data_IF_211415085572
#
_entry.id   IF_211415085572
#
_cell.length_a   1.000
_cell.length_b   1.000
_cell.length_c   1.000
_cell.angle_alpha   90.00
_cell.angle_beta   90.00
_cell.angle_gamma   90.00
#
_symmetry.space_group_name_H-M   'P 1'
#
loop_
_entity.id
_entity.type
_entity.pdbx_description
1 polymer ?
#
# COMPACT_ATOMS: atom_id res chain seq x y z
N UNK A 1 -12.82 3.76 8.36
CA UNK A 1 -11.91 3.93 9.82
C UNK A 1 -11.43 2.64 9.93
N UNK A 2 -9.54 2.77 9.66
CA UNK A 2 -8.92 1.86 10.50
C UNK A 2 -8.68 1.57 11.56
N UNK A 3 -9.09 0.28 11.96
CA UNK A 3 -9.08 -0.19 13.46
C UNK A 3 -8.57 -0.70 13.88
N UNK A 4 -7.56 -1.69 13.61
CA UNK A 4 -6.16 -1.85 14.19
C UNK A 4 -5.09 -2.04 12.43
N UNK A 5 -3.84 -2.08 13.20
CA UNK A 5 -2.61 -2.12 12.93
C UNK A 5 -1.36 -2.23 13.40
N UNK A 6 -1.02 -3.59 12.51
CA UNK A 6 0.29 -4.65 12.73
C UNK A 6 1.08 -4.07 11.98
N UNK A 7 2.07 -4.10 12.81
CA UNK A 7 3.57 -3.88 11.78
C UNK A 7 4.32 -4.69 11.41
N UNK A 8 4.06 -4.77 9.44
CA UNK A 8 4.88 -6.05 8.81
C UNK A 8 6.54 -5.56 8.37
N UNK A 9 6.51 -4.44 8.88
CA UNK A 9 8.51 -3.90 8.64
C UNK A 9 8.18 -2.79 7.87
N UNK A 10 9.97 -2.52 7.70
CA UNK A 10 10.47 -1.11 7.37
C UNK A 10 11.09 -0.94 6.36
N UNK A 11 10.59 -0.65 5.18
CA UNK A 11 11.49 -0.34 3.61
C UNK A 11 12.32 1.32 4.05
N UNK A 12 13.42 1.33 3.15
CA UNK A 12 14.26 3.21 3.68
C UNK A 12 13.80 4.41 3.70
N UNK A 13 12.66 4.29 3.08
CA UNK A 13 11.67 5.91 3.99
C UNK A 13 10.19 5.42 4.06
N UNK A 14 9.62 4.00 4.22
CA UNK A 14 8.23 3.48 4.62
C UNK A 14 8.09 2.83 5.67
N UNK A 15 6.71 2.60 6.05
CA UNK A 15 6.43 1.62 7.01
C UNK A 15 5.37 1.17 6.22
N UNK A 16 5.13 -0.25 6.70
CA UNK A 16 4.33 -1.44 5.94
C UNK A 16 3.69 -1.66 7.02
N UNK A 17 1.59 -1.62 7.41
CA UNK A 17 0.98 -2.20 8.62
C UNK A 17 0.12 -2.85 7.76
N UNK A 18 -0.03 -3.85 8.22
CA UNK A 18 -1.60 -4.77 7.98
C UNK A 18 -2.94 -3.79 8.61
N UNK A 19 -3.77 -3.95 7.88
CA UNK A 19 -4.77 -3.08 8.32
C UNK A 19 -5.81 -3.38 8.02
N UNK A 20 -7.36 -3.57 8.39
CA UNK A 20 -8.62 -3.66 8.30
C UNK A 20 -9.37 -2.61 7.77
N UNK A 21 -9.83 -3.10 6.84
CA UNK A 21 -11.29 -1.83 5.57
C UNK A 21 -12.31 -2.40 5.32
N UNK A 22 -13.05 -2.00 6.50
CA UNK A 22 -14.82 -2.89 6.22
C UNK A 22 -15.17 -2.46 5.26
N UNK A 23 -15.86 -3.76 4.70
CA UNK A 23 -16.27 -3.51 2.89
C UNK A 23 -14.86 -4.62 2.35
N UNK A 24 -13.60 -4.59 2.54
CA UNK A 24 -12.91 -5.15 2.13
C UNK A 24 -12.04 -6.43 2.48
N UNK A 25 -11.84 -6.24 3.74
CA UNK A 25 -10.90 -7.03 4.61
C UNK A 25 -9.31 -6.88 5.31
N UNK A 26 -8.96 -7.98 5.43
CA UNK A 26 -7.12 -7.60 4.87
C UNK A 26 -6.52 -6.98 4.36
N UNK A 27 -5.78 -5.92 4.24
CA UNK A 27 -4.91 -5.12 3.64
C UNK A 27 -3.82 -4.98 3.81
N UNK A 28 -2.38 -4.45 3.46
CA UNK A 28 -1.64 -4.17 3.54
C UNK A 28 -1.43 -2.07 3.47
N UNK A 29 -0.91 -1.25 4.90
CA UNK A 29 -1.14 0.26 4.00
C UNK A 29 0.43 0.42 4.10
N UNK A 30 0.67 1.07 2.97
CA UNK A 30 2.32 1.37 2.77
C UNK A 30 2.32 2.83 3.27
N UNK A 31 2.99 3.61 4.62
CA UNK A 31 2.97 5.24 4.45
C UNK A 31 4.43 5.09 4.54
N UNK A 32 4.28 6.48 3.53
CA UNK A 32 5.46 6.95 3.16
C UNK A 32 5.38 8.39 3.31
N UNK A 33 6.53 9.06 3.93
CA UNK A 33 6.53 10.99 3.85
C UNK A 33 6.39 11.27 2.42
N UNK A 34 5.36 12.11 2.66
CA UNK A 34 4.94 12.79 1.41
C UNK A 34 6.05 13.29 0.41
N UNK A 35 7.12 13.85 1.19
CA UNK A 35 8.15 14.20 0.71
C UNK A 35 9.01 13.59 -0.28
N UNK A 36 9.19 12.15 0.47
CA UNK A 36 9.66 11.17 -0.34
C UNK A 36 8.44 10.36 -1.69
N UNK A 37 7.60 10.84 -1.52
CA UNK A 37 6.81 10.07 -2.21
C UNK A 37 6.68 10.17 -3.86
N UNK A 38 7.02 9.52 -4.33
CA UNK A 38 7.23 10.07 -5.99
C UNK A 38 5.99 9.07 -6.97
N UNK A 39 5.35 10.40 -7.28
CA UNK A 39 4.05 10.07 -8.04
C UNK A 39 4.49 9.23 -9.16
N UNK A 40 5.68 9.89 -10.21
CA UNK A 40 5.74 9.01 -10.80
C UNK A 40 6.05 7.28 -11.00
N UNK A 41 6.70 7.02 -10.37
CA UNK A 41 6.86 5.68 -9.61
C UNK A 41 5.90 5.03 -9.35
N UNK A 42 4.70 6.06 -8.54
CA UNK A 42 3.56 5.14 -7.84
C UNK A 42 2.53 4.82 -9.21
N UNK A 43 2.78 5.85 -10.28
CA UNK A 43 2.06 5.70 -11.47
C UNK A 43 2.24 4.14 -12.28
N UNK A 44 4.14 4.56 -12.63
CA UNK A 44 4.01 3.30 -13.67
C UNK A 44 3.61 2.17 -12.50
N UNK A 45 4.14 1.66 -11.40
CA UNK A 45 4.03 0.74 -10.53
C UNK A 45 2.26 0.17 -10.68
N UNK A 46 1.50 1.25 -10.32
CA UNK A 46 -0.15 1.38 -10.88
C UNK A 46 -0.43 0.68 -12.18
N UNK A 47 -0.17 1.59 -13.11
CA UNK A 47 -0.19 0.68 -14.43
C UNK A 47 0.13 -0.56 -14.94
N UNK A 48 1.17 -1.12 -13.87
CA UNK A 48 1.73 -2.13 -14.34
C UNK A 48 0.95 -2.93 -13.80
N UNK A 49 -0.21 -2.85 -12.91
CA UNK A 49 -1.11 -4.41 -11.94
C UNK A 49 -2.53 -3.88 -12.24
N UNK A 50 -2.94 -3.20 -13.42
CA UNK A 50 -4.07 -2.64 -13.91
C UNK A 50 -4.66 -3.67 -14.75
N UNK A 51 -3.84 -4.78 -15.48
CA UNK A 51 -4.77 -5.81 -16.16
C UNK A 51 -4.54 -7.44 -14.94
N UNK A 52 -4.33 -7.60 -14.10
CA UNK A 52 -4.09 -8.39 -13.58
C UNK A 52 -3.24 -9.57 -14.10
N UNK A 53 -3.06 -9.40 -14.91
CA UNK A 53 -2.08 -10.80 -15.99
C UNK A 53 -0.82 -11.05 -15.13
N UNK A 54 -0.24 -10.45 -14.82
CA UNK A 54 0.64 -10.73 -13.72
C UNK A 54 0.83 -11.31 -12.12
N UNK A 55 0.46 -12.70 -11.61
CA UNK A 55 0.23 -13.11 -10.41
C UNK A 55 1.46 -13.00 -9.30
N UNK A 56 2.32 -12.34 -9.63
CA UNK A 56 3.35 -12.28 -8.96
C UNK A 56 3.93 -10.33 -8.80
N UNK A 57 2.78 -9.59 -8.85
CA UNK A 57 2.78 -8.23 -9.18
C UNK A 57 1.68 -7.71 -8.16
N UNK A 58 2.24 -7.56 -7.02
CA UNK A 58 1.37 -7.53 -5.66
C UNK A 58 0.27 -5.99 -6.24
N UNK A 59 -1.27 -6.22 -6.05
CA UNK A 59 -2.33 -5.83 -6.49
C UNK A 59 -2.66 -4.38 -5.54
N UNK A 60 -2.28 -3.28 -6.19
CA UNK A 60 -2.87 -1.69 -5.76
C UNK A 60 -4.21 -1.65 -5.52
N UNK A 61 -5.17 -1.09 -4.36
CA UNK A 61 -6.34 -0.60 -4.29
C UNK A 61 -6.71 0.30 -4.33
N UNK A 62 -6.12 1.70 -3.45
CA UNK A 62 -6.59 2.67 -3.78
C UNK A 62 -5.24 3.32 -3.08
N UNK A 63 -5.02 4.80 -3.31
CA UNK A 63 -4.18 5.80 -2.70
C UNK A 63 -4.30 6.99 -2.18
N UNK A 64 -4.04 7.46 -1.28
CA UNK A 64 -4.56 8.68 -0.28
C UNK A 64 -3.70 9.39 0.27
N UNK A 65 -3.64 11.09 0.46
CA UNK A 65 -2.83 11.81 1.29
C UNK A 65 -3.58 11.67 2.61
N UNK A 66 -2.55 11.61 3.46
CA UNK A 66 -2.97 12.23 4.87
C UNK A 66 -2.00 12.85 5.90
N UNK A 67 -2.41 14.60 5.73
CA UNK A 67 -1.13 15.37 6.25
C UNK A 67 0.27 15.27 5.46
N UNK A 68 1.40 15.08 6.30
CA UNK A 68 2.62 14.24 5.86
C UNK A 68 3.24 13.50 4.98
N UNK A 69 1.94 12.33 4.95
CA UNK A 69 2.18 11.47 4.63
C UNK A 69 1.48 10.81 3.37
N UNK A 70 1.90 10.09 2.34
CA UNK A 70 1.05 9.25 1.54
C UNK A 70 0.82 8.30 1.55
N UNK A 71 -0.39 7.50 2.08
CA UNK A 71 -0.64 6.48 1.97
C UNK A 71 -1.09 4.86 0.59
N UNK A 72 -0.58 4.31 0.34
CA UNK A 72 -1.18 2.91 -0.62
C UNK A 72 -1.96 1.90 0.20
N UNK A 73 -2.77 1.51 -0.34
CA UNK A 73 -3.78 0.54 0.15
C UNK A 73 -3.59 -0.73 -0.76
N UNK A 74 -2.72 -1.80 -0.11
CA UNK A 74 -2.37 -2.97 -0.93
C UNK A 74 -3.13 -4.30 -0.83
N UNK A 75 -3.17 -5.34 -1.55
CA UNK A 75 -3.04 -6.70 -0.79
C UNK A 75 -2.55 -7.20 -0.30
N UNK A 76 -2.99 -7.80 0.99
CA UNK A 76 -1.93 -7.98 1.85
C UNK A 76 -1.38 -9.66 1.16
N UNK A 77 0.01 -9.45 1.23
CA UNK A 77 0.18 -10.92 0.93
C UNK A 77 1.47 -11.32 1.88
N UNK A 78 1.60 -12.82 2.33
CA UNK A 78 2.02 -13.51 3.14
C UNK A 78 2.40 -14.49 2.96
N UNK A 79 3.94 -14.20 2.32
CA UNK A 79 4.68 -15.44 1.76
C UNK A 79 5.13 -16.77 3.12
N UNK A 80 4.37 -17.76 2.71
CA UNK A 80 4.23 -18.96 4.06
C UNK A 80 6.20 -19.46 3.18
#
# INVERSE_FOLDING_TARGET
MLCYSIDLGEGGFSHVYMVYKEGIGILAAKVIPYKEFSFSEFHVGFEHTKDGSNPFVLKYIESFQTGDFAVILMEYSNMK
#
